data_IF_427528062129
#
_entry.id   IF_427528062129
#
_cell.length_a   1.000
_cell.length_b   1.000
_cell.length_c   1.000
_cell.angle_alpha   90.00
_cell.angle_beta   90.00
_cell.angle_gamma   90.00
#
_symmetry.space_group_name_H-M   'P 1'
#
loop_
_entity.id
_entity.type
_entity.pdbx_description
1 polymer ?
#
# COMPACT_ATOMS: atom_id res chain seq x y z
N UNK A 1 9.73 16.54 1.96
CA UNK A 1 8.24 15.83 1.91
C UNK A 1 8.40 14.57 1.51
N UNK A 2 7.74 13.98 2.36
CA UNK A 2 7.81 12.33 1.92
C UNK A 2 6.84 11.65 1.21
N UNK A 3 7.49 10.90 0.16
CA UNK A 3 6.40 9.73 -0.35
C UNK A 3 5.86 8.66 0.08
N UNK A 4 4.55 8.34 0.29
CA UNK A 4 4.11 7.38 0.72
C UNK A 4 3.45 6.32 -0.49
N UNK A 5 3.25 5.00 -0.39
CA UNK A 5 2.86 4.01 -1.04
C UNK A 5 2.48 3.05 -0.14
N UNK A 6 1.13 2.74 -0.68
CA UNK A 6 0.41 1.76 0.09
C UNK A 6 0.90 0.01 -0.78
N UNK A 7 0.96 -0.74 0.12
CA UNK A 7 1.14 -2.26 -0.60
C UNK A 7 0.27 -2.74 0.16
N UNK A 8 -0.06 -4.06 -0.65
CA UNK A 8 -0.72 -5.05 -0.12
C UNK A 8 -0.11 -6.39 -0.43
N UNK A 9 -0.84 -7.51 -0.08
CA UNK A 9 -0.14 -9.25 -0.59
C UNK A 9 -0.57 -9.48 -2.41
N UNK A 10 -1.45 -8.55 -3.10
CA UNK A 10 -1.14 -8.51 -4.49
C UNK A 10 -0.30 -8.57 -5.42
N UNK A 11 -0.58 -9.51 -6.56
CA UNK A 11 1.15 -9.50 -7.40
C UNK A 11 1.41 -8.45 -7.91
N UNK A 12 0.53 -7.72 -8.10
CA UNK A 12 1.09 -5.83 -8.42
C UNK A 12 1.81 -5.12 -7.52
N UNK A 13 1.52 -5.65 -6.26
CA UNK A 13 2.42 -4.49 -5.12
C UNK A 13 4.15 -4.26 -5.35
N UNK A 14 4.93 -5.29 -6.46
CA UNK A 14 6.16 -4.91 -6.34
C UNK A 14 5.95 -4.16 -7.81
N UNK A 15 4.64 -3.99 -8.68
CA UNK A 15 5.23 -2.67 -9.49
C UNK A 15 4.58 -1.83 -9.24
N UNK A 16 3.66 -1.51 -7.91
CA UNK A 16 3.09 -0.42 -7.68
C UNK A 16 3.94 0.27 -6.49
N UNK A 17 5.22 -0.75 -5.98
CA UNK A 17 6.32 -0.06 -4.72
C UNK A 17 7.49 0.08 -5.91
N UNK A 18 7.61 -0.20 -6.97
CA UNK A 18 8.60 0.70 -8.19
C UNK A 18 8.25 1.42 -8.27
N UNK A 19 7.33 2.03 -9.18
CA UNK A 19 6.57 3.22 -9.50
C UNK A 19 7.14 4.50 -8.10
N UNK A 20 6.66 3.89 -7.23
CA UNK A 20 6.68 5.16 -5.39
C UNK A 20 8.71 4.78 -5.21
N UNK A 21 9.20 4.01 -5.59
CA UNK A 21 10.43 4.09 -5.50
C UNK A 21 11.41 5.25 -6.39
N UNK A 22 10.78 4.74 -7.82
CA UNK A 22 11.09 6.13 -8.55
C UNK A 22 10.40 7.71 -8.47
N UNK A 23 9.51 7.98 -8.05
CA UNK A 23 9.23 8.83 -7.19
C UNK A 23 9.73 9.71 -6.14
N UNK A 24 10.11 8.74 -5.37
CA UNK A 24 10.83 9.42 -3.93
C UNK A 24 12.76 9.77 -4.92
N UNK A 25 13.37 8.91 -5.47
CA UNK A 25 14.55 9.07 -6.44
C UNK A 25 14.07 10.37 -7.05
N UNK A 26 13.11 10.58 -7.62
CA UNK A 26 12.95 12.00 -8.41
C UNK A 26 12.69 13.47 -7.76
N UNK A 27 12.02 12.78 -6.96
CA UNK A 27 11.60 14.20 -5.70
C UNK A 27 12.90 14.12 -4.45
N UNK A 28 14.01 13.37 -4.58
CA UNK A 28 14.87 13.07 -3.70
C UNK A 28 14.47 13.31 -2.15
N UNK A 29 13.75 12.60 -1.85
CA UNK A 29 12.90 12.86 -0.72
C UNK A 29 12.84 10.65 -0.08
N UNK A 30 12.27 11.05 0.99
CA UNK A 30 12.07 9.43 1.74
C UNK A 30 11.10 9.07 1.31
N UNK A 31 10.88 7.75 1.34
CA UNK A 31 9.94 6.49 0.73
C UNK A 31 9.18 6.24 2.19
N UNK A 32 7.97 6.03 2.45
CA UNK A 32 7.11 5.30 3.56
C UNK A 32 6.37 4.25 2.92
N UNK A 33 6.58 2.77 3.17
CA UNK A 33 5.81 1.15 2.42
C UNK A 33 4.71 1.33 3.91
N UNK A 34 3.51 1.90 3.22
CA UNK A 34 2.53 1.19 4.43
C UNK A 34 1.55 0.15 3.82
N UNK A 35 1.88 -0.56 5.06
CA UNK A 35 1.00 -2.53 4.72
C UNK A 35 -0.09 -1.92 5.58
N UNK A 36 -1.17 -1.75 5.32
CA UNK A 36 -2.61 -2.05 6.15
C UNK A 36 -3.23 -3.30 6.26
N UNK A 37 -3.49 -3.65 7.64
CA UNK A 37 -4.28 -4.71 7.42
C UNK A 37 -5.59 -4.57 8.35
N UNK A 38 -6.53 -5.23 6.80
CA UNK A 38 -7.84 -5.42 7.30
C UNK A 38 -8.32 -6.29 7.59
N UNK A 39 -8.56 -5.94 8.90
CA UNK A 39 -8.91 -7.06 9.88
C UNK A 39 -10.23 -7.98 9.36
N UNK A 40 -10.44 -9.46 9.06
CA UNK A 40 -11.94 -9.62 8.36
C UNK A 40 -12.93 -9.59 9.34
N UNK A 41 -14.22 -9.22 8.95
CA UNK A 41 -15.62 -9.51 9.64
C UNK A 41 -16.03 -11.46 9.47
N UNK A 42 -15.90 -11.31 10.75
CA UNK A 42 -16.03 -13.20 10.81
C UNK A 42 -17.13 -13.52 11.56
N UNK A 43 -18.16 -14.11 10.86
CA UNK A 43 -19.43 -14.56 11.61
C UNK A 43 -19.51 -16.22 11.52
N UNK A 44 -18.01 -16.45 11.85
CA UNK A 44 -18.17 -18.12 12.22
C UNK A 44 -17.96 -18.43 13.41
N UNK A 45 -18.58 -19.29 13.94
CA UNK A 45 -18.65 -19.95 15.39
C UNK A 45 -17.48 -20.32 16.07
N UNK A 46 -16.52 -20.63 14.81
CA UNK A 46 -14.94 -21.02 15.13
C UNK A 46 -14.32 -19.94 14.82
N UNK A 47 -13.48 -19.75 16.49
CA UNK A 47 -11.99 -18.83 16.67
C UNK A 47 -11.73 -18.50 15.60
N UNK A 48 -11.37 -17.64 15.26
CA UNK A 48 -9.97 -16.88 14.19
C UNK A 48 -8.98 -16.55 15.13
N UNK A 49 -7.57 -17.29 14.71
CA UNK A 49 -6.90 -15.61 15.54
C UNK A 49 -6.17 -15.08 15.17
N UNK A 50 -6.86 -13.92 14.59
CA UNK A 50 -6.37 -12.78 14.02
C UNK A 50 -5.43 -12.36 14.13
N UNK A 51 -4.57 -12.22 15.70
CA UNK A 51 -3.31 -12.60 15.53
C UNK A 51 -2.21 -12.55 14.58
N UNK A 52 -2.56 -14.60 14.41
CA UNK A 52 -1.93 -15.04 13.74
C UNK A 52 -2.52 -14.38 12.11
N UNK A 53 -2.80 -14.25 12.26
CA UNK A 53 -3.53 -14.23 10.28
C UNK A 53 -2.83 -13.10 9.92
N UNK A 54 -2.95 -11.57 10.62
CA UNK A 54 -2.12 -10.47 10.43
C UNK A 54 -0.79 -10.89 10.43
N UNK A 55 -0.53 -11.56 11.47
CA UNK A 55 1.32 -11.95 10.97
C UNK A 55 1.69 -12.21 10.23
N UNK A 56 1.10 -13.52 9.22
CA UNK A 56 1.05 -13.87 8.49
C UNK A 56 1.54 -13.22 7.07
N UNK A 57 0.16 -12.52 7.03
CA UNK A 57 0.00 -10.99 5.77
C UNK A 57 1.29 -10.40 5.79
N UNK A 58 1.31 -10.30 7.10
CA UNK A 58 2.89 -8.94 6.99
C UNK A 58 4.15 -9.78 6.74
N UNK A 59 4.51 -10.93 6.99
CA UNK A 59 5.41 -11.93 6.31
C UNK A 59 5.31 -11.59 5.49
N UNK A 60 3.98 -12.22 4.49
CA UNK A 60 4.10 -12.27 3.09
C UNK A 60 4.55 -10.92 2.56
N UNK A 61 3.97 -10.15 2.71
CA UNK A 61 3.92 -8.66 2.12
C UNK A 61 5.58 -8.49 2.04
N UNK A 62 5.71 -8.71 3.71
CA UNK A 62 7.47 -7.30 3.25
C UNK A 62 8.31 -8.72 3.01
N UNK A 63 8.15 -9.80 2.84
CA UNK A 63 9.00 -11.28 2.24
C UNK A 63 9.35 -10.68 0.88
N UNK A 64 8.24 -10.82 0.27
CA UNK A 64 7.68 -10.43 -1.26
C UNK A 64 8.23 -9.03 -1.46
N UNK A 65 8.59 -7.76 -1.16
CA UNK A 65 9.18 -6.56 -1.45
C UNK A 65 10.37 -6.56 -1.27
N UNK A 66 11.41 -7.54 -0.56
CA UNK A 66 12.24 -7.13 0.56
C UNK A 66 13.15 -6.70 -0.56
N UNK A 67 13.43 -7.44 -1.53
CA UNK A 67 14.69 -7.20 -2.53
C UNK A 67 14.68 -5.70 -3.02
N UNK A 68 13.29 -5.43 -3.35
CA UNK A 68 13.08 -4.05 -3.65
C UNK A 68 13.06 -2.65 -3.25
N UNK A 69 12.96 -2.98 -1.76
CA UNK A 69 13.30 -2.18 -0.30
C UNK A 69 14.70 -1.93 -0.12
N UNK A 70 15.47 -3.15 -0.20
CA UNK A 70 16.99 -2.91 0.05
C UNK A 70 17.28 -2.48 -0.92
N UNK A 71 17.48 -2.51 -2.41
CA UNK A 71 18.10 -1.87 -3.26
C UNK A 71 17.25 -0.53 -3.49
N UNK A 72 16.82 0.44 -3.00
CA UNK A 72 15.56 1.31 -3.46
C UNK A 72 16.28 2.62 -3.90
N UNK A 73 17.79 2.47 -2.97
CA UNK A 73 18.53 3.79 -3.01
C UNK A 73 17.76 4.70 -2.61
N UNK A 74 16.92 5.08 -1.59
CA UNK A 74 16.07 5.72 -0.97
C UNK A 74 15.83 5.41 0.71
N UNK A 75 16.02 6.78 1.74
CA UNK A 75 15.62 6.05 2.53
C UNK A 75 13.96 5.57 2.84
N UNK A 76 14.09 4.52 3.57
CA UNK A 76 12.40 3.59 3.81
C UNK A 76 12.23 3.64 5.05
N UNK A 77 11.19 3.96 5.05
CA UNK A 77 10.33 3.41 6.39
C UNK A 77 9.11 2.60 5.89
N UNK A 78 9.17 1.69 7.14
CA UNK A 78 8.13 0.47 6.73
C UNK A 78 7.31 0.20 8.14
N UNK A 79 6.12 0.65 7.48
CA UNK A 79 4.87 0.90 8.30
C UNK A 79 3.94 -0.36 8.28
N UNK A 80 3.23 -0.48 9.64
CA UNK A 80 2.07 -1.92 9.32
C UNK A 80 0.81 -1.05 10.73
N UNK A 81 0.00 -0.59 10.18
CA UNK A 81 -1.23 -0.28 10.41
C UNK A 81 -2.53 -1.60 10.25
N UNK A 82 -3.67 -1.10 10.98
CA UNK A 82 -4.78 -2.18 11.25
C UNK A 82 -6.15 -0.72 10.51
N UNK A 83 -6.72 -1.21 9.93
CA UNK A 83 -8.19 -0.52 9.61
C UNK A 83 -8.45 -0.88 8.38
N UNK A 84 -9.35 0.27 7.73
CA UNK A 84 -9.92 0.45 6.42
C UNK A 84 -8.46 0.90 5.61
N UNK A 85 -8.18 0.20 4.47
CA UNK A 85 -7.04 0.36 3.87
C UNK A 85 -7.02 2.14 3.11
N UNK A 86 -7.98 2.32 3.11
CA UNK A 86 -7.92 4.07 1.94
C UNK A 86 -7.64 4.80 3.04
N UNK A 87 -9.17 5.02 3.84
CA UNK A 87 -8.69 6.20 5.17
C UNK A 87 -7.85 5.96 6.04
N UNK A 88 -7.50 4.72 6.26
CA UNK A 88 -5.78 4.44 6.77
C UNK A 88 -4.88 4.77 6.14
N UNK A 89 -4.44 4.79 4.96
CA UNK A 89 -3.58 5.22 4.09
C UNK A 89 -3.48 6.81 3.99
N UNK A 90 -4.85 7.58 3.57
CA UNK A 90 -5.17 9.11 3.97
C UNK A 90 -4.62 9.55 4.96
N UNK A 91 -5.25 8.86 6.24
CA UNK A 91 -4.97 9.76 7.37
C UNK A 91 -3.50 9.46 7.95
N UNK A 92 -2.56 8.81 7.31
CA UNK A 92 -1.31 8.55 7.78
C UNK A 92 -0.91 9.71 6.46
N UNK A 93 -1.14 9.54 5.17
CA UNK A 93 -0.77 10.60 4.46
C UNK A 93 -0.16 12.10 5.19
N UNK A 94 -1.95 12.47 5.87
CA UNK A 94 -1.80 13.58 6.09
C UNK A 94 -1.38 14.00 7.47
N UNK A 95 -0.70 12.58 8.43
CA UNK A 95 -0.38 12.91 9.59
C UNK A 95 1.38 13.25 9.52
N UNK A 96 1.67 12.79 8.52
CA UNK A 96 2.89 13.29 8.62
C UNK A 96 3.07 14.07 7.28
N UNK A 97 2.33 14.73 6.57
CA UNK A 97 2.50 16.02 5.85
C UNK A 97 3.03 15.05 4.35
N UNK A 98 2.73 14.34 3.62
CA UNK A 98 3.09 13.94 2.66
C UNK A 98 2.66 14.34 1.10
N UNK A 99 3.74 14.25 0.60
CA UNK A 99 3.30 15.13 -0.85
C UNK A 99 3.00 14.51 -1.89
N UNK A 100 3.33 12.94 -1.70
CA UNK A 100 2.13 12.24 -3.05
C UNK A 100 2.34 10.45 -2.12
N UNK A 101 0.46 10.38 -2.29
CA UNK A 101 0.13 8.90 -2.21
C UNK A 101 -0.07 8.08 -3.27
N UNK A 102 0.73 7.15 -3.66
CA UNK A 102 0.76 5.97 -4.61
C UNK A 102 0.33 4.65 -4.38
N UNK A 103 -0.67 4.46 -5.13
CA UNK A 103 -1.70 3.14 -4.87
C UNK A 103 -1.65 2.24 -6.05
N UNK A 104 -1.88 1.40 -6.20
CA UNK A 104 -2.41 0.26 -7.36
C UNK A 104 -3.72 0.64 -7.93
N UNK A 105 -4.44 -0.26 -8.85
CA UNK A 105 -5.68 0.42 -9.43
C UNK A 105 -6.34 -0.40 -8.79
N UNK A 106 -6.19 -1.53 -8.40
CA UNK A 106 -6.27 -2.85 -7.66
C UNK A 106 -5.61 -3.09 -6.70
N UNK A 107 -6.34 -3.96 -5.69
CA UNK A 107 -5.69 -4.38 -4.71
C UNK A 107 -5.99 -5.71 -4.79
N UNK A 108 -5.75 -6.81 -3.59
CA UNK A 108 -6.25 -8.23 -3.80
C UNK A 108 -7.41 -8.45 -3.82
N UNK A 109 -7.75 -9.70 -4.97
CA UNK A 109 -9.40 -9.90 -5.06
C UNK A 109 -10.10 -9.23 -5.53
N UNK A 110 -9.36 -8.34 -6.31
CA UNK A 110 -10.35 -7.31 -7.28
C UNK A 110 -10.39 -8.02 -8.75
N UNK A 111 -11.11 -8.38 -9.55
CA UNK A 111 -11.37 -8.86 -10.91
C UNK A 111 -10.35 -7.69 -11.74
N UNK A 112 -10.02 -8.24 -12.98
CA UNK A 112 -9.65 -7.91 -13.72
C UNK A 112 -10.12 -7.14 -14.31
N UNK A 113 -10.50 -5.56 -13.88
CA UNK A 113 -11.75 -4.61 -14.82
C UNK A 113 -10.59 -3.51 -15.29
N UNK A 114 -11.67 -2.72 -15.83
CA UNK A 114 -11.19 -1.31 -16.20
C UNK A 114 -11.81 -0.38 -14.99
N UNK A 115 -11.97 -0.89 -14.13
CA UNK A 115 -13.12 -0.39 -12.65
C UNK A 115 -11.50 0.03 -12.03
N UNK A 116 -11.40 1.40 -11.52
CA UNK A 116 -10.48 1.63 -9.85
C UNK A 116 -10.99 0.65 -8.89
N UNK A 117 -9.73 -0.09 -8.19
CA UNK A 117 -10.28 -0.49 -6.78
C UNK A 117 -10.96 0.14 -5.93
N UNK A 118 -11.23 -0.21 -4.94
CA UNK A 118 -11.82 0.71 -3.72
C UNK A 118 -10.99 1.69 -3.16
N UNK A 119 -9.57 0.97 -2.94
CA UNK A 119 -8.39 2.03 -2.49
C UNK A 119 -8.11 3.07 -3.49
N UNK A 120 -7.86 2.72 -4.65
CA UNK A 120 -7.87 3.47 -5.64
C UNK A 120 -8.56 5.16 -5.06
N UNK A 121 -9.82 4.76 -5.84
CA UNK A 121 -11.13 5.59 -6.09
C UNK A 121 -11.11 6.69 -4.60
N UNK A 122 -11.39 5.70 -3.49
CA UNK A 122 -11.78 6.65 -2.56
C UNK A 122 -10.04 7.28 -2.14
N UNK A 123 -8.91 6.75 -1.94
CA UNK A 123 -7.51 7.98 -2.36
C UNK A 123 -7.54 9.12 -2.87
N UNK A 124 -7.73 9.07 -4.15
CA UNK A 124 -8.16 10.08 -5.07
C UNK A 124 -9.18 10.84 -4.64
N UNK A 125 -10.13 10.60 -3.64
CA UNK A 125 -11.47 11.43 -3.54
C UNK A 125 -11.01 11.94 -1.94
N UNK A 126 -10.09 11.35 -1.17
CA UNK A 126 -10.25 11.89 -0.05
C UNK A 126 -8.39 12.50 0.65
N UNK A 127 -7.85 12.29 -0.50
CA UNK A 127 -6.42 12.66 -0.09
C UNK A 127 -6.07 14.06 -0.12
N UNK A 128 -5.35 14.85 0.19
CA UNK A 128 -5.01 16.42 0.29
C UNK A 128 -4.03 16.47 -0.15
N UNK A 129 -2.76 15.48 -0.47
CA UNK A 129 -1.62 15.41 -1.23
C UNK A 129 -2.49 15.14 -3.12
N UNK A 130 -1.45 14.95 -3.83
CA UNK A 130 -1.23 14.31 -4.86
C UNK A 130 -1.44 13.00 -5.04
N UNK A 131 -2.23 12.21 -5.72
CA UNK A 131 -2.46 10.90 -5.68
C UNK A 131 -1.69 10.54 -6.97
N UNK A 132 -0.98 9.34 -7.18
CA UNK A 132 -0.46 8.59 -8.35
C UNK A 132 -1.05 7.35 -8.56
N UNK A 133 -1.73 6.82 -9.57
CA UNK A 133 -2.11 5.69 -9.64
C UNK A 133 -1.58 4.72 -10.55
N UNK A 134 -0.92 3.46 -9.67
CA UNK A 134 -0.29 3.03 -10.70
C UNK A 134 -1.03 1.94 -11.45
N UNK A 135 -0.89 1.42 -12.57
CA UNK A 135 -1.88 0.48 -13.54
C UNK A 135 -0.90 -1.08 -13.62
N UNK A 136 -1.45 -2.07 -13.61
CA UNK A 136 -0.65 -3.44 -13.65
C UNK A 136 -0.09 -3.19 -14.77
N UNK A 137 1.07 -4.03 -15.14
CA UNK A 137 2.05 -3.69 -15.99
C UNK A 137 1.68 -5.17 -17.13
N UNK A 138 1.39 -4.84 -18.33
CA UNK A 138 0.68 -5.91 -19.09
C UNK A 138 2.13 -6.75 -19.30
N UNK A 139 1.39 -8.09 -20.18
CA UNK A 139 2.77 -9.17 -20.11
C UNK A 139 2.63 -8.88 -21.41
#
# INVERSE_FOLDING_TARGET
>A
MSVVVGVDSSPHAATVLGEAILEAQRRSTDLHVVHVFNPPVVYLEVPIDIVRVAEAEKAAVWGALDSLLTGAGVDVTRVDLDGYPPDTLVSYTTDIAASLLVVGTRGRGELASLILGSTSARAIHLARCDVLVVKPKED
#
